data_IF_210903361658
#
_entry.id   IF_210903361658
#
_cell.length_a   1.000
_cell.length_b   1.000
_cell.length_c   1.000
_cell.angle_alpha   90.00
_cell.angle_beta   90.00
_cell.angle_gamma   90.00
#
_symmetry.space_group_name_H-M   'P 1'
#
loop_
_entity.id
_entity.type
_entity.pdbx_description
1 polymer ?
#
# COMPACT_ATOMS: atom_id res chain seq x y z
N UNK A 1 32.47 27.33 -39.69
CA UNK A 1 33.04 25.99 -38.93
C UNK A 1 32.07 25.98 -37.86
N UNK A 2 31.01 25.29 -38.07
CA UNK A 2 30.08 24.83 -36.79
C UNK A 2 30.71 23.61 -36.38
N UNK A 3 30.40 23.67 -35.08
CA UNK A 3 30.67 22.12 -34.23
C UNK A 3 28.96 21.91 -33.73
N UNK A 4 29.03 20.51 -34.51
CA UNK A 4 27.57 19.33 -34.49
C UNK A 4 27.90 18.96 -33.27
N UNK A 5 26.52 19.20 -31.77
CA UNK A 5 26.84 18.27 -30.83
C UNK A 5 25.45 17.45 -30.94
N UNK A 6 26.17 16.30 -31.48
CA UNK A 6 25.33 14.82 -31.24
C UNK A 6 24.59 14.68 -29.86
N UNK A 7 22.92 15.21 -29.88
CA UNK A 7 22.34 15.05 -29.20
C UNK A 7 22.32 12.99 -29.26
N UNK A 8 23.04 12.65 -28.29
CA UNK A 8 22.32 10.99 -28.32
C UNK A 8 20.84 10.76 -27.56
N UNK A 9 20.23 10.29 -28.25
CA UNK A 9 18.54 9.49 -27.50
C UNK A 9 18.80 8.56 -26.40
N UNK A 10 18.48 9.06 -25.26
CA UNK A 10 18.21 8.64 -24.36
C UNK A 10 17.48 7.13 -24.49
N UNK A 11 18.07 6.29 -24.05
CA UNK A 11 17.62 5.16 -24.93
C UNK A 11 15.84 4.64 -23.63
N UNK A 12 15.04 4.13 -24.51
CA UNK A 12 13.63 3.75 -23.31
C UNK A 12 13.38 2.20 -23.23
N UNK A 13 13.26 2.59 -22.11
CA UNK A 13 12.93 1.45 -20.83
C UNK A 13 12.06 0.53 -21.72
N UNK A 14 12.53 -0.53 -21.44
CA UNK A 14 11.87 -1.90 -22.11
C UNK A 14 11.14 -2.40 -21.22
N UNK A 15 10.07 -2.87 -21.96
CA UNK A 15 9.00 -3.66 -21.13
C UNK A 15 8.89 -4.78 -21.03
N UNK A 16 8.16 -5.53 -19.81
CA UNK A 16 8.91 -6.47 -19.09
C UNK A 16 8.14 -8.08 -19.52
N UNK A 17 9.01 -9.46 -18.72
CA UNK A 17 8.27 -10.11 -18.63
C UNK A 17 8.94 -10.89 -17.36
N UNK A 18 8.45 -11.30 -16.61
CA UNK A 18 8.94 -11.96 -15.49
C UNK A 18 7.77 -12.64 -14.70
N UNK A 19 7.67 -13.92 -14.11
CA UNK A 19 6.55 -14.50 -13.34
C UNK A 19 6.65 -14.54 -11.91
N UNK A 20 5.79 -14.82 -11.40
CA UNK A 20 5.39 -15.09 -9.92
C UNK A 20 6.65 -15.12 -8.53
N UNK A 21 5.94 -14.62 -7.70
CA UNK A 21 6.34 -14.54 -6.32
C UNK A 21 4.79 -15.14 -5.91
N UNK A 22 4.44 -16.04 -5.79
CA UNK A 22 3.23 -16.32 -5.02
C UNK A 22 3.74 -16.66 -3.30
N UNK A 23 3.46 -15.31 -2.92
CA UNK A 23 2.99 -15.36 -1.19
C UNK A 23 1.93 -16.68 -1.08
N UNK A 24 2.50 -18.16 -0.70
CA UNK A 24 1.32 -18.88 -0.89
C UNK A 24 2.07 -18.82 0.73
N UNK A 25 1.14 -18.76 2.11
CA UNK A 25 1.42 -18.96 3.14
C UNK A 25 0.44 -20.47 3.47
N UNK A 26 1.37 -21.47 4.53
CA UNK A 26 1.07 -23.15 4.36
C UNK A 26 -0.31 -23.20 5.05
N UNK A 27 -1.31 -23.84 4.05
CA UNK A 27 -2.07 -24.24 5.16
C UNK A 27 -2.10 -25.23 5.97
N UNK A 28 -2.48 -25.14 7.09
CA UNK A 28 -2.56 -26.36 7.86
C UNK A 28 -3.02 -27.68 7.38
N UNK A 29 -2.56 -28.82 7.57
CA UNK A 29 -3.14 -30.30 7.36
C UNK A 29 -4.01 -30.35 8.35
N UNK A 30 -5.26 -30.54 7.55
CA UNK A 30 -6.38 -31.43 8.94
C UNK A 30 -7.75 -31.51 7.90
N UNK A 31 -8.02 -32.68 7.51
CA UNK A 31 -8.69 -33.15 6.82
C UNK A 31 -8.63 -34.54 6.63
N UNK A 32 -9.73 -35.58 6.98
CA UNK A 32 -10.58 -35.49 5.89
C UNK A 32 -12.19 -36.23 6.25
N UNK A 33 -13.30 -36.24 5.25
CA UNK A 33 -14.63 -36.85 5.18
C UNK A 33 -15.75 -36.58 5.44
N UNK A 34 -15.90 -35.71 4.49
CA UNK A 34 -17.35 -35.74 4.41
C UNK A 34 -18.23 -36.93 3.23
N UNK A 35 -18.76 -37.75 3.08
CA UNK A 35 -19.41 -38.97 2.42
C UNK A 35 -20.57 -38.09 1.51
N UNK A 36 -20.34 -38.19 0.35
CA UNK A 36 -21.43 -37.80 -0.49
C UNK A 36 -22.04 -38.78 -0.70
N UNK A 37 -23.40 -39.16 -0.81
CA UNK A 37 -24.53 -40.18 -1.30
C UNK A 37 -25.60 -39.21 -2.27
N UNK A 38 -25.89 -39.52 -3.31
CA UNK A 38 -26.71 -38.76 -4.21
C UNK A 38 -28.67 -39.04 -3.27
N UNK A 39 -29.08 -37.64 -3.72
CA UNK A 39 -30.82 -37.77 -3.83
C UNK A 39 -31.62 -35.88 -4.66
N UNK A 40 -31.81 -36.77 -5.28
CA UNK A 40 -32.69 -35.74 -6.33
C UNK A 40 -34.03 -34.43 -5.34
N UNK A 41 -34.43 -33.85 -5.92
CA UNK A 41 -35.58 -32.92 -5.63
C UNK A 41 -35.29 -31.75 -4.73
N UNK A 42 -35.34 -30.72 -5.46
CA UNK A 42 -36.46 -29.75 -6.29
C UNK A 42 -37.16 -29.01 -5.74
N UNK A 43 -36.98 -27.79 -6.10
CA UNK A 43 -38.09 -26.47 -5.13
C UNK A 43 -37.43 -24.98 -5.29
N UNK A 44 -37.85 -24.51 -6.33
CA UNK A 44 -37.88 -22.92 -6.18
C UNK A 44 -38.78 -22.12 -5.09
N UNK A 45 -37.86 -21.47 -4.25
CA UNK A 45 -38.61 -20.89 -3.03
C UNK A 45 -38.42 -19.53 -3.41
N UNK A 46 -39.01 -18.88 -4.40
CA UNK A 46 -39.72 -17.33 -4.20
C UNK A 46 -40.76 -17.09 -4.19
N UNK A 47 -41.18 -17.09 -2.70
CA UNK A 47 -42.40 -16.99 -2.33
C UNK A 47 -42.40 -16.79 -0.62
N UNK A 48 -41.72 -16.11 0.03
CA UNK A 48 -41.91 -16.14 1.15
C UNK A 48 -42.15 -14.63 1.52
N UNK A 49 -41.55 -13.54 0.62
CA UNK A 49 -41.69 -12.44 1.25
C UNK A 49 -42.47 -11.48 0.56
N UNK A 50 -44.00 -12.34 -0.09
CA UNK A 50 -45.01 -11.67 -0.98
C UNK A 50 -46.48 -11.61 -0.23
N UNK A 51 -46.42 -12.48 1.18
CA UNK A 51 -47.60 -12.40 1.90
C UNK A 51 -47.62 -11.17 2.88
N UNK A 52 -46.80 -10.30 3.04
CA UNK A 52 -46.79 -9.63 4.67
C UNK A 52 -47.47 -7.94 4.21
N UNK A 53 -47.78 -7.68 2.89
CA UNK A 53 -48.49 -6.51 2.19
C UNK A 53 -49.75 -6.75 1.87
N UNK A 54 -50.86 -6.61 2.76
CA UNK A 54 -52.52 -6.30 2.70
C UNK A 54 -53.03 -6.59 3.79
N UNK A 55 -53.39 -5.26 4.12
CA UNK A 55 -54.82 -5.11 4.52
C UNK A 55 -54.80 -3.67 5.40
N UNK A 56 -55.66 -2.28 4.51
CA UNK A 56 -56.26 -1.15 4.88
C UNK A 56 -57.04 -1.66 6.46
N UNK A 57 -57.10 -0.77 7.58
CA UNK A 57 -58.15 0.20 7.67
C UNK A 57 -57.93 0.75 8.86
N UNK A 58 -58.40 2.36 9.03
CA UNK A 58 -59.05 3.12 10.06
C UNK A 58 -58.47 3.14 11.58
N UNK A 59 -58.53 4.40 11.42
CA UNK A 59 -58.82 5.54 12.78
C UNK A 59 -57.91 5.40 14.19
N UNK A 60 -58.07 6.54 14.51
CA UNK A 60 -58.39 7.52 16.11
C UNK A 60 -57.09 7.92 16.85
N UNK A 61 -56.97 8.93 17.20
CA UNK A 61 -57.04 9.61 18.43
C UNK A 61 -55.91 9.66 19.56
N UNK A 62 -55.14 10.58 19.91
CA UNK A 62 -54.82 11.42 21.12
C UNK A 62 -54.12 10.88 22.36
N UNK A 63 -53.01 11.78 21.96
CA UNK A 63 -52.32 12.52 23.21
C UNK A 63 -51.85 11.40 24.32
N UNK A 64 -50.40 12.16 24.19
CA UNK A 64 -49.79 12.84 25.67
C UNK A 64 -48.86 11.55 26.39
N UNK A 65 -47.51 12.37 26.50
CA UNK A 65 -46.71 11.72 27.64
C UNK A 65 -45.33 10.79 27.23
N UNK A 66 -44.25 11.78 27.24
CA UNK A 66 -42.47 11.10 28.22
C UNK A 66 -42.62 10.37 28.35
N UNK A 67 -41.38 9.00 27.72
CA UNK A 67 -40.07 8.66 28.26
C UNK A 67 -39.54 7.82 27.65
N UNK A 68 -38.29 7.81 27.68
CA UNK A 68 -37.25 7.36 27.40
C UNK A 68 -36.97 6.10 26.47
N UNK A 69 -35.86 5.91 25.43
CA UNK A 69 -35.21 4.84 25.75
C UNK A 69 -35.91 3.52 24.46
N UNK A 70 -35.53 3.64 23.54
CA UNK A 70 -35.52 2.50 22.65
C UNK A 70 -35.08 3.15 21.17
N UNK A 71 -33.60 3.40 20.96
CA UNK A 71 -33.32 3.49 19.22
C UNK A 71 -33.57 1.81 18.71
N UNK A 72 -34.34 2.02 17.67
CA UNK A 72 -34.87 0.34 17.29
C UNK A 72 -33.81 0.90 16.07
N UNK A 73 -32.60 0.40 15.93
CA UNK A 73 -32.02 -0.09 14.57
C UNK A 73 -32.54 -0.77 13.73
N UNK A 74 -32.95 -0.09 12.88
CA UNK A 74 -33.39 -0.65 11.34
C UNK A 74 -31.92 -1.02 10.23
N UNK A 75 -32.26 -2.76 10.51
CA UNK A 75 -31.56 -3.43 9.80
C UNK A 75 -31.39 -2.94 8.33
N UNK A 76 -30.54 -2.62 7.67
CA UNK A 76 -30.36 -2.55 6.16
C UNK A 76 -29.80 -3.82 5.71
N UNK A 77 -30.16 -4.47 4.65
CA UNK A 77 -28.92 -5.41 4.60
C UNK A 77 -27.76 -4.80 3.17
N UNK A 78 -27.93 -3.46 3.26
CA UNK A 78 -27.18 -2.83 2.34
C UNK A 78 -25.92 -2.44 3.15
N UNK A 79 -24.43 -2.68 2.95
CA UNK A 79 -23.23 -2.65 3.38
C UNK A 79 -23.51 -1.42 4.74
N UNK A 80 -23.03 -1.58 5.45
CA UNK A 80 -22.34 -0.50 6.93
C UNK A 80 -21.37 0.58 6.59
N UNK A 81 -21.64 1.06 5.49
CA UNK A 81 -20.75 2.71 5.49
C UNK A 81 -21.09 3.42 7.06
N UNK A 82 -21.23 2.93 8.13
CA UNK A 82 -21.53 3.56 9.10
C UNK A 82 -20.62 5.00 9.01
N UNK A 83 -20.80 6.18 9.46
CA UNK A 83 -19.87 7.00 9.89
C UNK A 83 -18.96 6.97 10.66
N UNK A 84 -17.61 5.97 10.62
CA UNK A 84 -16.87 5.98 11.27
C UNK A 84 -15.45 6.61 10.89
N UNK A 85 -15.41 8.14 12.15
CA UNK A 85 -14.58 8.84 12.39
C UNK A 85 -13.24 7.63 13.13
N UNK A 86 -12.35 7.39 11.91
CA UNK A 86 -11.05 6.91 12.75
C UNK A 86 -10.54 7.46 13.65
N UNK A 87 -9.94 7.28 14.37
CA UNK A 87 -8.64 7.77 15.21
C UNK A 87 -7.50 7.24 14.66
N UNK A 88 -6.77 8.40 14.73
CA UNK A 88 -5.23 8.21 15.22
C UNK A 88 -4.90 7.55 16.24
N UNK A 89 -4.08 7.01 16.42
CA UNK A 89 -3.77 6.16 17.59
C UNK A 89 -2.16 5.63 17.33
N UNK A 90 -1.47 6.06 19.06
CA UNK A 90 -0.43 6.45 19.19
C UNK A 90 0.09 4.25 19.25
N UNK A 91 0.97 3.58 18.55
CA UNK A 91 1.33 2.40 18.45
C UNK A 91 2.57 1.99 18.26
N UNK A 92 2.88 1.16 18.61
CA UNK A 92 4.37 0.37 18.87
C UNK A 92 4.10 -1.22 18.17
N UNK A 93 4.72 0.01 16.78
CA UNK A 93 5.20 -1.66 15.73
C UNK A 93 5.92 -2.08 15.33
N UNK A 94 6.53 -3.58 15.69
CA UNK A 94 7.71 -3.92 15.69
C UNK A 94 7.41 -4.62 14.38
N UNK A 95 8.80 -4.93 13.87
CA UNK A 95 9.64 -5.43 12.35
C UNK A 95 8.96 -6.62 12.41
N UNK A 96 9.27 -7.04 10.76
CA UNK A 96 8.55 -8.46 10.96
C UNK A 96 9.36 -9.41 11.50
N UNK A 97 10.70 -9.15 11.21
CA UNK A 97 12.23 -9.88 11.86
C UNK A 97 11.94 -9.63 13.13
N UNK A 98 11.11 -8.89 13.81
CA UNK A 98 11.60 -8.40 15.34
C UNK A 98 12.38 -8.36 16.13
N UNK A 99 13.32 -7.28 15.05
CA UNK A 99 14.62 -6.62 15.73
C UNK A 99 14.46 -5.16 15.70
N UNK A 100 13.24 -4.54 15.47
CA UNK A 100 13.34 -3.31 15.99
C UNK A 100 11.62 -3.02 15.81
N UNK A 101 11.58 -2.01 16.39
CA UNK A 101 10.21 -1.74 17.21
C UNK A 101 10.36 -0.22 17.01
N UNK A 102 9.07 0.49 16.06
CA UNK A 102 8.43 1.62 15.74
C UNK A 102 7.50 2.33 16.92
N UNK A 103 7.96 3.26 17.08
CA UNK A 103 6.62 4.24 17.99
C UNK A 103 6.01 5.52 17.43
N UNK A 104 5.33 5.38 16.95
CA UNK A 104 4.11 6.41 15.51
C UNK A 104 2.78 6.19 16.09
N UNK A 105 2.40 7.74 15.49
CA UNK A 105 0.99 7.78 15.23
C UNK A 105 0.57 6.50 13.97
N UNK A 106 -0.58 5.54 13.95
CA UNK A 106 -1.17 5.06 12.98
C UNK A 106 -2.51 5.44 12.50
N UNK A 107 -2.75 5.66 11.33
CA UNK A 107 -4.50 5.30 10.94
C UNK A 107 -5.09 4.28 10.47
N UNK A 108 -5.76 3.60 10.94
CA UNK A 108 -6.05 2.36 10.32
C UNK A 108 -7.71 2.28 9.54
N UNK A 109 -7.63 2.04 8.45
CA UNK A 109 -8.98 1.68 7.43
C UNK A 109 -9.61 0.70 8.38
N UNK A 110 -10.97 0.32 7.61
CA UNK A 110 -11.47 -0.97 8.72
C UNK A 110 -11.51 -2.43 7.56
N UNK A 111 -11.10 -1.74 6.21
CA UNK A 111 -10.34 -2.52 5.16
C UNK A 111 -8.77 -2.81 4.24
N UNK A 112 -8.51 -3.88 3.97
CA UNK A 112 -7.20 -3.12 3.42
C UNK A 112 -7.54 -4.12 1.41
N UNK A 113 -6.59 -4.04 0.28
CA UNK A 113 -6.46 -4.44 -0.57
C UNK A 113 -7.24 -5.41 -0.53
N UNK A 114 -7.02 -6.58 0.03
CA UNK A 114 -7.59 -7.79 0.06
C UNK A 114 -8.97 -8.25 0.71
N UNK A 115 -9.50 -7.55 1.28
CA UNK A 115 -10.72 -7.68 1.67
C UNK A 115 -11.80 -7.88 1.08
N UNK A 116 -12.61 -8.74 0.85
CA UNK A 116 -13.73 -9.30 0.64
C UNK A 116 -14.83 -8.23 -0.09
N UNK A 117 -14.66 -6.94 0.51
CA UNK A 117 -15.14 -5.71 0.19
C UNK A 117 -14.28 -4.38 -0.42
N UNK A 118 -12.98 -5.15 -0.72
CA UNK A 118 -12.21 -4.27 -1.76
C UNK A 118 -11.97 -5.37 -3.14
N UNK A 119 -11.75 -6.61 -2.97
CA UNK A 119 -11.61 -7.90 -4.01
C UNK A 119 -10.53 -6.90 -4.46
N UNK A 120 -9.39 -6.28 -4.71
CA UNK A 120 -8.57 -5.54 -5.02
C UNK A 120 -6.99 -6.26 -4.83
N UNK A 121 -7.15 -7.81 -4.50
CA UNK A 121 -5.74 -8.50 -4.02
C UNK A 121 -3.97 -8.21 -5.16
N UNK A 122 -4.20 -7.67 -6.18
CA UNK A 122 -3.10 -7.11 -6.93
C UNK A 122 -3.60 -5.73 -7.71
N UNK A 123 -4.61 -4.62 -6.70
CA UNK A 123 -4.77 -3.26 -7.09
C UNK A 123 -3.81 -2.48 -6.48
N UNK A 124 -2.48 -2.61 -6.10
CA UNK A 124 -2.02 -1.48 -5.56
C UNK A 124 -1.68 -0.68 -6.27
N UNK A 125 -1.40 -1.00 -7.52
CA UNK A 125 -0.88 0.43 -8.64
C UNK A 125 -2.10 1.28 -8.84
N UNK A 126 -3.28 0.88 -8.59
CA UNK A 126 -4.75 1.68 -8.89
C UNK A 126 -4.74 2.43 -7.79
N UNK A 127 -4.62 1.60 -6.70
CA UNK A 127 -4.84 1.99 -5.42
C UNK A 127 -4.09 3.38 -4.99
N UNK A 128 -2.56 3.40 -5.08
CA UNK A 128 -1.77 4.57 -5.06
C UNK A 128 -2.13 5.60 -5.97
N UNK A 129 -2.82 5.76 -7.71
CA UNK A 129 -3.05 6.18 -8.26
C UNK A 129 -4.54 6.91 -7.69
N UNK A 130 -5.13 6.31 -7.29
CA UNK A 130 -6.46 7.01 -7.11
C UNK A 130 -5.87 8.27 -5.37
N UNK A 131 -5.28 7.48 -4.78
CA UNK A 131 -4.75 8.27 -2.97
C UNK A 131 -4.11 9.10 -3.03
N UNK A 132 -3.13 8.44 -4.34
CA UNK A 132 -2.44 10.22 -4.90
C UNK A 132 -2.87 11.38 -5.50
N UNK A 133 -4.09 11.28 -6.58
CA UNK A 133 -4.79 12.23 -6.46
C UNK A 133 -5.87 12.84 -5.93
N UNK A 134 -5.71 11.92 -5.03
CA UNK A 134 -6.75 12.76 -3.73
C UNK A 134 -5.78 13.48 -2.77
N UNK A 135 -4.41 13.01 -2.29
CA UNK A 135 -3.72 13.97 -1.73
C UNK A 135 -3.43 15.25 -2.48
N UNK A 136 -3.24 14.99 -3.75
CA UNK A 136 -3.23 16.06 -4.63
C UNK A 136 -4.51 17.59 -4.70
N UNK A 137 -5.61 16.71 -4.63
CA UNK A 137 -6.87 17.93 -4.85
C UNK A 137 -7.54 17.94 -2.93
N UNK A 138 -6.03 17.58 -2.20
CA UNK A 138 -6.82 18.01 -0.79
C UNK A 138 -5.50 18.60 0.23
N UNK A 139 -4.46 18.36 -0.64
CA UNK A 139 -3.67 19.29 -0.01
C UNK A 139 -2.85 18.91 1.59
N UNK A 140 -2.92 19.61 2.35
CA UNK A 140 -2.76 18.64 3.41
C UNK A 140 -3.31 18.14 4.77
N UNK A 141 -4.54 17.57 4.18
CA UNK A 141 -5.94 16.98 4.56
C UNK A 141 -5.17 15.76 4.57
N UNK A 142 -5.77 14.55 5.70
CA UNK A 142 -5.74 13.55 6.28
C UNK A 142 -7.29 13.16 5.85
N UNK A 143 -7.23 11.87 4.92
CA UNK A 143 -8.99 10.95 4.85
C UNK A 143 -9.15 10.92 6.13
N UNK A 144 -10.50 10.62 6.57
CA UNK A 144 -11.19 10.44 7.44
C UNK A 144 -11.09 8.72 7.22
N UNK A 145 -11.89 7.67 8.38
CA UNK A 145 -11.84 6.59 7.81
C UNK A 145 -12.43 5.78 6.48
N UNK A 146 -13.90 6.28 6.48
CA UNK A 146 -14.46 6.19 5.71
C UNK A 146 -14.36 6.43 4.39
N UNK A 147 -13.37 7.43 4.06
CA UNK A 147 -13.13 8.47 2.71
C UNK A 147 -12.02 7.26 2.49
N UNK A 148 -10.61 7.12 3.47
CA UNK A 148 -9.99 5.97 3.10
C UNK A 148 -10.62 4.52 2.76
N UNK A 149 -11.41 4.09 2.93
CA UNK A 149 -12.37 2.90 2.96
C UNK A 149 -12.79 2.61 1.64
N UNK A 150 -13.09 4.38 1.29
CA UNK A 150 -14.10 5.17 -0.31
C UNK A 150 -12.74 4.79 -1.09
N UNK A 151 -11.78 5.26 -0.77
CA UNK A 151 -10.41 5.50 -2.05
C UNK A 151 -10.18 3.88 -2.10
N UNK A 152 -10.06 3.26 -1.16
CA UNK A 152 -9.72 1.46 -0.98
C UNK A 152 -10.68 1.00 -1.90
N UNK A 153 -11.84 0.95 -1.57
CA UNK A 153 -12.68 0.19 -2.62
C UNK A 153 -12.59 1.24 -4.16
N UNK A 154 -12.64 2.06 -4.26
CA UNK A 154 -12.57 2.98 -5.65
C UNK A 154 -11.27 2.36 -6.93
N UNK A 155 -9.67 2.74 -5.46
CA UNK A 155 -8.86 1.79 -6.24
C UNK A 155 -9.12 0.60 -7.46
N UNK A 156 -9.64 -0.20 -5.91
CA UNK A 156 -10.20 -1.63 -6.44
C UNK A 156 -10.86 -1.98 -7.58
N UNK A 157 -12.06 -1.09 -7.53
CA UNK A 157 -12.88 -1.06 -8.96
C UNK A 157 -12.19 -0.11 -10.05
N UNK A 158 -11.43 0.63 -10.33
CA UNK A 158 -10.71 1.18 -11.25
C UNK A 158 -9.64 -0.11 -11.80
N UNK A 159 -8.84 -1.11 -10.83
CA UNK A 159 -8.25 -2.25 -11.19
C UNK A 159 -8.81 -3.31 -12.01
N UNK A 160 -10.26 -3.82 -11.41
CA UNK A 160 -11.18 -4.28 -12.08
C UNK A 160 -11.80 -3.74 -13.56
N UNK A 161 -11.80 -2.83 -13.41
CA UNK A 161 -12.64 -2.17 -14.84
C UNK A 161 -11.00 -2.50 -15.83
N UNK A 162 -10.02 -2.28 -15.56
CA UNK A 162 -8.80 -2.31 -16.58
C UNK A 162 -8.21 -4.09 -16.23
N UNK A 163 -8.62 -5.03 -15.82
CA UNK A 163 -9.09 -6.13 -16.05
C UNK A 163 -10.14 -6.90 -16.96
N UNK A 164 -11.11 -5.85 -17.17
CA UNK A 164 -11.98 -6.39 -18.53
C UNK A 164 -11.54 -6.11 -19.80
N UNK A 165 -10.63 -4.80 -19.20
CA UNK A 165 -9.71 -4.90 -20.89
C UNK A 165 -8.90 -5.79 -21.14
N UNK A 166 -9.09 -6.48 -22.33
CA UNK A 166 -8.71 -7.84 -23.09
C UNK A 166 -7.12 -6.93 -23.24
N UNK A 167 -7.09 -5.80 -23.89
CA UNK A 167 -5.58 -5.75 -24.44
C UNK A 167 -4.91 -5.56 -22.99
N UNK A 168 -5.43 -4.84 -21.85
CA UNK A 168 -4.62 -4.83 -20.94
C UNK A 168 -4.30 -6.26 -20.09
N UNK A 169 -5.23 -7.45 -20.40
CA UNK A 169 -5.31 -9.06 -19.63
C UNK A 169 -3.61 -9.18 -20.87
N UNK A 170 -4.14 -8.85 -21.94
CA UNK A 170 -3.19 -9.56 -22.64
C UNK A 170 -1.69 -9.00 -22.13
N UNK A 171 -1.13 -7.92 -22.18
CA UNK A 171 -0.12 -8.00 -21.87
C UNK A 171 0.22 -8.25 -20.03
N UNK A 172 -1.13 -8.35 -19.24
CA UNK A 172 -0.36 -8.34 -17.59
C UNK A 172 -1.74 -9.48 -17.35
N UNK A 173 -1.74 -11.02 -17.92
CA UNK A 173 -2.65 -11.96 -17.45
C UNK A 173 -2.31 -12.19 -15.73
N UNK A 174 -1.54 -11.63 -15.69
CA UNK A 174 -1.42 -12.24 -14.01
C UNK A 174 -1.78 -10.69 -12.84
N UNK A 175 -2.65 -10.30 -13.73
CA UNK A 175 -3.15 -8.57 -13.18
C UNK A 175 -2.67 -7.31 -12.49
N UNK A 176 -1.04 -7.86 -12.45
CA UNK A 176 -0.47 -7.24 -11.84
C UNK A 176 0.38 -5.85 -13.00
N UNK A 177 -0.52 -4.40 -12.99
CA UNK A 177 -0.54 -3.49 -13.60
C UNK A 177 0.87 -2.60 -13.58
N UNK A 178 1.80 -2.50 -14.33
CA UNK A 178 2.77 -1.48 -14.09
C UNK A 178 2.34 0.18 -13.93
N UNK A 179 2.62 1.35 -13.02
CA UNK A 179 1.93 2.41 -12.71
C UNK A 179 2.02 3.16 -13.96
N UNK A 180 2.94 3.24 -15.38
CA UNK A 180 2.85 3.68 -16.74
C UNK A 180 1.02 3.03 -17.20
N UNK A 181 1.41 1.86 -17.53
CA UNK A 181 -0.31 1.54 -17.53
C UNK A 181 -1.41 2.11 -17.34
N UNK A 182 -1.34 2.16 -15.37
CA UNK A 182 -2.23 2.74 -15.05
C UNK A 182 -2.50 4.28 -15.41
N UNK A 183 -1.17 4.99 -15.27
CA UNK A 183 -1.73 6.66 -15.62
C UNK A 183 -2.05 6.66 -17.02
N UNK A 184 -1.10 5.72 -17.97
CA UNK A 184 -2.18 6.04 -19.38
C UNK A 184 -3.71 6.04 -19.82
N UNK A 185 -4.06 4.76 -18.68
CA UNK A 185 -5.23 4.40 -18.72
C UNK A 185 -6.31 5.70 -18.48
N UNK A 186 -5.85 6.81 -17.64
CA UNK A 186 -6.23 8.10 -17.36
C UNK A 186 -7.74 7.68 -16.29
N UNK A 187 -7.00 6.61 -15.29
CA UNK A 187 -8.32 6.43 -14.46
C UNK A 187 -8.29 7.95 -13.35
N UNK A 188 -7.64 8.48 -13.38
CA UNK A 188 -7.43 9.64 -12.57
C UNK A 188 -6.78 11.13 -13.76
N UNK A 189 -6.71 12.02 -12.72
CA UNK A 189 -5.88 13.30 -13.46
C UNK A 189 -4.26 13.26 -12.94
N UNK A 190 -3.43 12.20 -13.05
CA UNK A 190 -2.59 12.42 -11.99
C UNK A 190 -1.47 12.18 -13.40
N UNK A 191 -0.14 12.74 -13.10
CA UNK A 191 0.96 12.59 -13.87
C UNK A 191 2.05 12.53 -12.79
N UNK A 192 3.41 11.84 -13.64
CA UNK A 192 4.79 11.57 -12.83
C UNK A 192 5.49 12.91 -13.55
N UNK A 193 6.13 13.14 -12.97
CA UNK A 193 7.15 14.41 -13.33
C UNK A 193 8.33 13.61 -13.26
N UNK A 194 9.13 13.43 -14.21
CA UNK A 194 10.24 12.35 -14.52
C UNK A 194 11.92 13.46 -13.21
N UNK A 195 11.87 14.44 -13.85
CA UNK A 195 12.93 15.51 -13.41
C UNK A 195 13.04 15.45 -11.71
N UNK A 196 11.47 15.07 -10.44
CA UNK A 196 11.34 15.17 -9.51
C UNK A 196 11.36 13.22 -8.83
N UNK A 197 11.23 12.77 -9.91
CA UNK A 197 11.37 11.35 -9.90
C UNK A 197 12.79 10.31 -9.68
N UNK A 198 13.05 9.41 -8.69
CA UNK A 198 14.22 8.68 -8.55
C UNK A 198 14.34 7.22 -8.61
N UNK A 199 15.14 6.32 -9.60
CA UNK A 199 15.45 5.08 -9.25
C UNK A 199 16.44 4.85 -8.59
N UNK A 200 16.56 4.32 -7.56
CA UNK A 200 17.84 4.11 -6.68
C UNK A 200 18.24 2.27 -6.16
N UNK A 201 19.07 1.98 -5.20
CA UNK A 201 19.18 0.73 -4.74
C UNK A 201 19.78 0.54 -3.00
N UNK A 202 19.17 -0.10 -3.06
CA UNK A 202 19.33 -0.57 -1.78
C UNK A 202 20.63 -1.33 -1.43
N UNK A 203 22.37 -0.37 -0.31
CA UNK A 203 23.30 -1.23 -0.86
C UNK A 203 23.24 -1.96 0.82
N UNK A 204 23.39 -3.33 0.22
CA UNK A 204 23.45 -4.13 1.59
C UNK A 204 24.66 -3.76 2.52
N UNK A 205 24.87 -3.86 3.49
CA UNK A 205 25.59 -3.90 4.41
C UNK A 205 26.64 -5.04 4.62
N UNK A 206 27.83 -4.58 4.83
CA UNK A 206 29.34 -5.68 5.07
C UNK A 206 29.31 -6.76 3.42
N UNK A 207 28.70 -5.81 2.21
CA UNK A 207 28.83 -6.67 0.80
C UNK A 207 29.68 -5.86 -0.02
N UNK A 208 29.98 -3.95 0.45
CA UNK A 208 30.15 -3.39 -0.81
C UNK A 208 32.24 -3.46 -0.66
N UNK A 209 32.54 -4.34 0.11
CA UNK A 209 33.71 -4.26 0.06
C UNK A 209 34.16 -5.71 -0.95
N UNK A 210 33.24 -6.55 -1.43
CA UNK A 210 33.51 -7.75 -1.25
C UNK A 210 33.38 -7.84 -3.27
N UNK A 211 33.19 -6.32 -3.63
CA UNK A 211 32.99 -6.23 -5.16
C UNK A 211 31.83 -6.82 -5.62
N UNK A 212 31.24 -7.44 -5.08
CA UNK A 212 29.74 -8.06 -5.55
C UNK A 212 28.57 -7.44 -5.49
N UNK A 213 28.79 -5.80 -5.73
CA UNK A 213 27.70 -4.93 -6.29
C UNK A 213 28.30 -3.54 -6.71
N UNK A 214 29.89 -3.93 -7.96
CA UNK A 214 30.20 -3.04 -8.71
C UNK A 214 28.90 -2.37 -9.95
N UNK A 215 28.60 -3.25 -10.04
CA UNK A 215 27.30 -3.20 -11.25
C UNK A 215 26.33 -2.05 -10.88
N UNK A 216 26.51 -1.97 -9.58
CA UNK A 216 25.42 -0.79 -8.93
C UNK A 216 26.76 0.68 -8.99
N UNK A 217 27.88 0.64 -9.59
CA UNK A 217 28.72 1.73 -9.11
C UNK A 217 28.44 2.98 -10.33
N UNK A 218 27.83 4.27 -9.54
CA UNK A 218 27.38 5.39 -10.20
C UNK A 218 26.18 5.43 -10.15
N UNK A 219 25.49 4.57 -10.18
CA UNK A 219 23.85 4.51 -9.33
C UNK A 219 23.28 4.99 -8.20
N UNK A 220 22.27 5.67 -8.16
CA UNK A 220 21.72 6.42 -6.81
C UNK A 220 21.39 5.12 -5.54
N UNK A 221 21.80 6.06 -4.70
CA UNK A 221 21.46 5.00 -3.22
C UNK A 221 20.21 5.33 -3.01
N UNK A 222 19.58 4.70 -2.40
CA UNK A 222 18.30 4.64 -0.91
C UNK A 222 18.88 5.80 -0.64
N UNK A 223 19.95 5.99 0.25
CA UNK A 223 20.49 7.31 1.02
C UNK A 223 20.45 8.14 -0.02
N UNK A 224 20.93 8.47 -1.09
CA UNK A 224 20.86 9.60 -1.82
C UNK A 224 19.34 9.96 -2.32
N UNK A 225 18.74 8.96 -3.14
CA UNK A 225 17.12 9.66 -3.06
C UNK A 225 16.72 10.45 -2.14
N UNK A 226 16.76 9.37 -0.75
CA UNK A 226 16.25 10.53 0.38
C UNK A 226 16.84 11.97 0.42
N UNK A 227 17.96 11.98 0.91
CA UNK A 227 18.51 13.36 0.47
C UNK A 227 18.30 14.48 -0.74
N UNK A 228 18.18 14.02 -1.64
CA UNK A 228 17.09 15.19 -2.28
C UNK A 228 15.56 15.32 -1.86
N UNK A 229 15.11 14.45 -1.81
CA UNK A 229 13.60 14.29 -1.17
C UNK A 229 13.68 15.67 -0.50
N UNK A 230 14.93 15.02 1.13
CA UNK A 230 14.37 16.04 2.14
C UNK A 230 14.71 17.68 1.81
N UNK A 231 15.56 17.94 0.90
CA UNK A 231 16.33 18.95 0.48
C UNK A 231 15.54 20.13 -0.41
N UNK A 232 14.46 19.35 -0.63
CA UNK A 232 13.33 20.28 -1.90
C UNK A 232 12.44 20.80 -1.04
N UNK A 233 11.96 20.55 0.73
CA UNK A 233 11.61 20.59 1.04
C UNK A 233 9.56 20.93 0.82
N UNK A 234 9.60 21.03 -0.34
CA UNK A 234 7.88 21.37 -0.84
C UNK A 234 7.32 20.23 -0.16
N UNK A 235 6.09 20.62 -0.44
CA UNK A 235 4.82 19.33 -0.24
C UNK A 235 4.52 18.36 -1.47
N UNK A 236 5.26 17.17 -1.23
CA UNK A 236 5.39 16.14 -2.33
C UNK A 236 4.33 15.15 -2.05
N UNK A 237 3.81 14.40 -3.14
CA UNK A 237 3.50 13.39 -3.13
C UNK A 237 3.97 11.79 -3.72
N UNK A 238 4.78 10.98 -3.29
CA UNK A 238 5.20 9.96 -4.27
C UNK A 238 4.46 8.50 -4.07
N UNK A 239 4.32 7.97 -5.23
CA UNK A 239 4.04 6.82 -5.60
C UNK A 239 5.97 5.72 -5.69
N UNK A 240 5.77 4.98 -4.02
CA UNK A 240 6.66 4.48 -4.23
C UNK A 240 6.49 3.00 -4.33
N UNK A 241 7.50 2.24 -4.99
CA UNK A 241 7.64 1.00 -5.76
C UNK A 241 8.43 0.31 -5.18
N UNK A 242 8.60 -0.51 -4.36
CA UNK A 242 9.33 -1.42 -3.71
C UNK A 242 8.95 -3.20 -3.47
N UNK A 243 9.99 -3.67 -4.07
CA UNK A 243 9.81 -5.68 -4.08
C UNK A 243 8.27 -6.26 -4.62
N UNK A 244 8.29 -5.51 -5.87
CA UNK A 244 6.94 -6.02 -6.75
C UNK A 244 5.49 -5.47 -5.60
N UNK A 245 5.58 -3.93 -5.13
CA UNK A 245 4.19 -3.67 -4.44
C UNK A 245 4.46 -2.22 -4.40
N UNK A 246 3.54 -1.58 -4.46
CA UNK A 246 3.48 0.04 -4.37
C UNK A 246 2.31 1.01 -3.24
N UNK A 247 2.58 1.52 -2.81
CA UNK A 247 2.29 2.84 -1.47
C UNK A 247 2.42 4.10 -1.74
N UNK A 248 2.23 4.81 -0.87
CA UNK A 248 2.32 6.37 -1.45
C UNK A 248 3.42 7.28 -0.46
N UNK A 249 3.97 7.38 -0.47
CA UNK A 249 5.12 8.55 0.50
C UNK A 249 4.10 9.78 0.21
N UNK A 250 4.05 10.61 1.57
CA UNK A 250 3.42 12.07 1.47
C UNK A 250 4.95 12.85 1.89
N UNK A 251 5.17 13.49 1.89
CA UNK A 251 6.35 14.45 2.56
C UNK A 251 5.60 15.77 2.76
N UNK A 252 5.59 16.16 4.09
CA UNK A 252 5.07 17.63 4.40
C UNK A 252 6.13 18.26 5.56
N UNK A 253 6.27 19.89 5.98
CA UNK A 253 7.16 20.11 6.67
C UNK A 253 6.90 19.73 7.79
N UNK A 254 5.88 19.17 8.60
CA UNK A 254 5.85 19.11 9.78
C UNK A 254 5.62 17.33 10.14
N UNK A 255 5.48 16.79 8.95
CA UNK A 255 5.61 15.15 8.78
C UNK A 255 5.95 14.44 7.50
N UNK A 256 6.32 13.24 8.22
CA UNK A 256 6.11 12.59 6.55
C UNK A 256 5.16 11.12 6.57
N UNK A 257 4.34 10.80 5.62
CA UNK A 257 3.16 9.82 6.03
C UNK A 257 3.44 8.38 4.85
N UNK A 258 3.35 7.36 5.24
CA UNK A 258 3.66 6.28 4.45
C UNK A 258 2.16 6.00 4.41
N UNK A 259 1.11 5.72 3.19
CA UNK A 259 -0.01 5.00 3.17
C UNK A 259 0.10 3.85 1.96
N UNK A 260 -0.29 2.53 2.86
CA UNK A 260 0.11 1.22 2.22
C UNK A 260 -1.26 0.54 2.45
N UNK A 261 -1.92 -0.01 1.14
CA UNK A 261 -3.07 -0.30 1.27
C UNK A 261 -3.04 -2.17 1.47
N UNK A 262 -1.83 -2.39 2.09
CA UNK A 262 -1.75 -4.11 2.08
C UNK A 262 -1.41 -4.17 3.97
N UNK A 263 -1.83 -4.27 4.57
CA UNK A 263 -1.66 -4.37 6.19
C UNK A 263 -1.25 -5.55 6.54
N UNK A 264 -0.49 -6.56 5.57
CA UNK A 264 0.52 -7.55 6.52
C UNK A 264 1.82 -7.38 6.20
N UNK A 265 2.01 -5.80 5.66
CA UNK A 265 3.38 -5.03 5.68
C UNK A 265 3.54 -4.19 6.81
N UNK A 266 2.84 -3.87 7.38
CA UNK A 266 2.85 -3.48 8.79
C UNK A 266 3.46 -4.06 9.97
N UNK A 267 2.42 -5.12 10.17
CA UNK A 267 2.74 -6.73 10.75
C UNK A 267 2.21 -7.72 10.41
N UNK A 268 2.67 -8.98 10.50
CA UNK A 268 2.08 -9.89 10.08
C UNK A 268 0.28 -10.35 10.80
N UNK A 269 -0.31 -10.68 9.74
CA UNK A 269 -1.76 -10.94 9.98
C UNK A 269 -2.92 -9.53 10.18
N UNK A 270 -2.27 -8.34 9.95
CA UNK A 270 -3.07 -7.42 9.63
C UNK A 270 -3.75 -6.90 8.47
N UNK A 271 -4.60 -7.24 8.34
CA UNK A 271 -6.00 -6.73 7.53
C UNK A 271 -6.61 -5.58 7.42
N UNK A 272 -6.16 -4.65 7.81
CA UNK A 272 -6.22 -3.38 7.61
C UNK A 272 -5.26 -2.74 7.08
N UNK A 273 -5.21 -1.76 5.70
CA UNK A 273 -4.87 -0.89 5.73
C UNK A 273 -4.98 0.30 5.91
N UNK A 274 -3.52 1.17 6.19
CA UNK A 274 -2.71 1.93 7.29
C UNK A 274 -2.38 3.07 6.20
N UNK A 275 -2.40 4.50 7.53
CA UNK A 275 -0.96 5.65 7.52
C UNK A 275 0.00 5.61 8.05
N UNK A 276 1.00 5.45 8.22
CA UNK A 276 2.01 5.62 9.43
C UNK A 276 2.11 7.78 9.25
N UNK A 277 2.05 8.32 10.70
CA UNK A 277 2.34 9.64 10.54
C UNK A 277 4.17 9.45 11.29
N UNK A 278 5.28 9.80 10.58
CA UNK A 278 6.37 9.83 11.09
C UNK A 278 6.58 11.87 11.22
N UNK A 279 6.66 12.10 12.37
CA UNK A 279 6.96 13.27 13.15
C UNK A 279 7.85 13.71 13.96
N UNK A 280 8.12 15.28 14.90
CA UNK A 280 9.97 14.93 15.79
C UNK A 280 8.84 14.04 17.05
N UNK A 281 7.98 13.38 17.25
CA UNK A 281 7.99 12.49 18.25
C UNK A 281 7.65 11.09 17.71
N UNK A 282 7.99 10.66 16.97
CA UNK A 282 8.24 9.41 16.43
C UNK A 282 9.61 8.43 16.60
N UNK A 283 9.70 7.63 17.06
CA UNK A 283 11.49 6.97 17.61
C UNK A 283 11.55 5.31 17.47
N UNK A 284 12.44 5.10 16.57
CA UNK A 284 12.61 3.53 16.21
C UNK A 284 13.57 3.32 17.18
N UNK A 285 13.49 1.77 18.27
CA UNK A 285 14.57 0.94 18.87
C UNK A 285 14.99 -0.03 18.15
N UNK A 286 15.59 -0.68 18.53
CA UNK A 286 16.58 -1.83 18.28
C UNK A 286 16.08 -2.47 19.73
N UNK A 287 15.68 -3.66 19.20
CA UNK A 287 15.45 -4.77 20.30
C UNK A 287 16.21 -5.42 20.07
N UNK A 288 17.17 -5.81 21.33
CA UNK A 288 18.47 -6.30 21.94
C UNK A 288 18.49 -7.68 22.43
N UNK A 289 17.03 -8.77 22.60
CA UNK A 289 16.58 -9.30 22.74
C UNK A 289 17.26 -11.17 22.40
N UNK A 290 17.79 -10.80 21.23
CA UNK A 290 18.56 -12.33 20.68
C UNK A 290 19.92 -12.37 20.92
N UNK A 291 20.74 -11.86 22.60
CA UNK A 291 21.44 -12.47 23.39
C UNK A 291 20.71 -14.16 24.02
N UNK A 292 20.76 -15.31 23.42
CA UNK A 292 20.48 -16.32 24.55
C UNK A 292 21.04 -16.54 25.67
N UNK A 293 20.32 -15.79 27.04
CA UNK A 293 20.50 -16.37 28.10
C UNK A 293 19.32 -15.98 29.04
N UNK A 294 18.61 -16.89 29.71
CA UNK A 294 17.41 -16.75 30.62
C UNK A 294 17.63 -16.51 31.96
N UNK A 295 17.88 -15.13 32.38
CA UNK A 295 17.59 -14.92 33.96
C UNK A 295 16.97 -13.94 34.46
N UNK A 296 15.76 -14.04 35.12
CA UNK A 296 15.41 -12.77 36.48
C UNK A 296 14.96 -12.16 36.06
N UNK A 297 13.45 -11.52 35.95
CA UNK A 297 13.17 -10.64 36.64
C UNK A 297 13.52 -8.74 36.61
N UNK A 298 12.50 -8.17 36.42
CA UNK A 298 12.83 -6.71 36.47
C UNK A 298 13.59 -6.26 35.73
N UNK A 299 13.52 -6.07 34.02
CA UNK A 299 14.59 -4.83 33.51
C UNK A 299 13.41 -4.58 32.45
N UNK A 300 13.33 -2.80 32.74
CA UNK A 300 12.81 -2.07 31.22
C UNK A 300 14.09 -2.41 30.27
N UNK A 301 12.80 -2.93 29.20
CA UNK A 301 14.22 -3.17 27.98
C UNK A 301 14.65 -2.67 27.96
N UNK A 302 16.49 -2.51 27.94
CA UNK A 302 17.23 -1.58 27.32
C UNK A 302 16.96 -1.81 25.45
N UNK A 303 16.30 -1.16 25.40
CA UNK A 303 16.41 -1.10 24.03
C UNK A 303 16.77 0.57 23.48
N UNK A 304 17.62 0.28 22.66
CA UNK A 304 18.59 1.40 22.30
C UNK A 304 17.92 2.02 20.89
N UNK A 305 17.72 3.02 21.07
CA UNK A 305 17.42 4.43 19.96
C UNK A 305 18.49 4.48 18.51
N UNK A 306 17.81 3.66 17.89
CA UNK A 306 18.31 3.72 16.08
C UNK A 306 18.04 4.99 15.81
N UNK A 307 16.77 5.41 15.42
CA UNK A 307 16.25 6.89 15.14
C UNK A 307 15.13 7.72 15.49
N UNK A 308 15.44 9.05 15.56
CA UNK A 308 14.03 9.97 16.14
C UNK A 308 13.63 10.83 15.01
N UNK A 309 12.16 11.18 15.39
CA UNK A 309 11.32 12.51 14.43
C UNK A 309 11.35 11.71 13.30
N UNK A 310 11.09 12.65 11.86
CA UNK A 310 10.32 12.35 10.56
C UNK A 310 11.91 11.54 10.24
N UNK A 311 13.00 11.80 9.88
CA UNK A 311 14.11 10.68 9.43
C UNK A 311 14.01 9.57 9.90
N UNK A 312 13.14 9.08 10.82
CA UNK A 312 12.17 7.77 11.30
C UNK A 312 11.67 6.83 10.08
N UNK A 313 11.06 7.56 9.33
CA UNK A 313 10.46 7.14 7.87
C UNK A 313 11.58 6.28 6.83
N UNK A 314 12.48 7.26 7.00
CA UNK A 314 13.67 6.71 6.28
C UNK A 314 14.42 5.48 6.70
N UNK A 315 13.94 5.45 7.95
CA UNK A 315 14.54 3.66 8.32
C UNK A 315 13.47 2.83 8.39
N UNK A 316 12.82 3.08 8.47
CA UNK A 316 10.79 2.44 8.42
C UNK A 316 11.36 1.73 7.23
N UNK A 317 11.39 2.25 6.15
CA UNK A 317 11.77 2.00 4.40
C UNK A 317 12.49 1.21 5.07
N UNK A 318 13.99 0.89 5.27
CA UNK A 318 15.39 0.83 5.24
C UNK A 318 15.19 -0.98 5.95
N UNK A 319 14.77 -0.71 7.28
CA UNK A 319 14.42 -1.63 8.62
C UNK A 319 13.25 -2.81 8.89
N UNK A 320 12.25 -1.76 8.14
CA UNK A 320 11.11 -2.82 8.30
C UNK A 320 10.29 -3.52 6.88
N UNK A 321 10.75 -2.61 6.45
CA UNK A 321 9.98 -3.03 4.65
C UNK A 321 10.98 -3.57 4.07
N UNK A 322 12.03 -3.49 3.73
CA UNK A 322 13.65 -3.84 3.10
C UNK A 322 14.07 -5.08 3.81
N UNK A 323 14.45 -4.80 5.03
CA UNK A 323 15.00 -5.95 5.77
C UNK A 323 14.94 -6.94 5.32
N UNK A 324 13.96 -7.80 5.77
CA UNK A 324 13.97 -8.94 4.93
C UNK A 324 13.99 -9.32 3.96
N UNK A 325 13.60 -8.59 2.47
CA UNK A 325 14.14 -8.93 1.41
C UNK A 325 15.45 -8.76 0.43
N UNK A 326 16.22 -7.72 1.56
CA UNK A 326 17.45 -7.71 1.35
C UNK A 326 18.60 -8.86 2.08
N UNK A 327 18.19 -9.04 3.65
CA UNK A 327 18.64 -10.61 4.10
C UNK A 327 18.36 -11.47 2.91
N UNK A 328 17.61 -11.76 2.71
CA UNK A 328 16.80 -13.10 1.86
C UNK A 328 17.74 -12.95 0.41
N UNK A 329 18.13 -12.11 0.00
CA UNK A 329 18.80 -11.87 -1.04
C UNK A 329 20.66 -11.83 -1.24
N UNK A 330 20.82 -11.41 0.15
CA UNK A 330 21.96 -11.24 0.99
C UNK A 330 22.65 -12.83 0.87
N UNK A 331 21.31 -13.75 1.86
CA UNK A 331 21.73 -15.39 2.10
C UNK A 331 21.69 -15.92 0.80
N UNK A 332 20.97 -15.88 -0.94
CA UNK A 332 20.97 -16.53 -2.03
C UNK A 332 22.30 -16.06 -2.57
N UNK A 333 23.02 -14.80 -2.37
CA UNK A 333 24.27 -14.47 -2.84
C UNK A 333 24.70 -15.60 -2.26
N UNK A 334 25.53 -15.27 -1.01
CA UNK A 334 26.35 -16.16 -0.22
C UNK A 334 26.26 -18.04 -0.48
N UNK A 335 24.89 -18.07 -0.77
CA UNK A 335 24.71 -19.80 -1.18
C UNK A 335 24.55 -20.02 -2.90
N UNK A 336 25.12 -18.82 -3.17
CA UNK A 336 25.22 -18.84 -5.00
C UNK A 336 23.91 -18.93 -6.05
N UNK A 337 22.91 -18.72 -5.31
CA UNK A 337 21.72 -19.01 -5.78
C UNK A 337 21.21 -17.67 -6.63
N UNK A 338 21.56 -16.67 -6.21
CA UNK A 338 21.40 -15.51 -6.67
C UNK A 338 21.70 -15.11 -8.06
N UNK A 339 22.04 -16.15 -9.38
CA UNK A 339 21.77 -16.51 -10.40
C UNK A 339 21.39 -16.11 -11.80
N UNK A 340 20.13 -16.33 -11.01
CA UNK A 340 18.88 -16.36 -12.00
C UNK A 340 17.88 -15.51 -11.71
N UNK A 341 18.12 -14.22 -11.07
CA UNK A 341 17.47 -12.83 -11.88
C UNK A 341 18.48 -11.79 -11.17
N UNK A 342 18.46 -10.43 -12.14
CA UNK A 342 19.76 -9.63 -12.02
C UNK A 342 19.72 -9.13 -10.79
N UNK A 343 20.68 -9.10 -10.06
CA UNK A 343 20.12 -8.87 -8.30
C UNK A 343 20.11 -7.34 -8.10
N UNK A 344 20.42 -6.32 -9.23
CA UNK A 344 19.59 -4.99 -8.73
C UNK A 344 18.19 -4.80 -8.76
N UNK A 345 17.66 -5.65 -9.99
CA UNK A 345 16.13 -5.50 -9.60
C UNK A 345 15.35 -6.18 -8.07
N UNK A 346 15.81 -6.89 -7.32
CA UNK A 346 15.59 -7.39 -5.81
C UNK A 346 16.72 -6.45 -4.78
N UNK A 347 17.45 -4.80 -5.42
CA UNK A 347 17.75 -3.85 -4.56
C UNK A 347 17.24 -2.92 -5.21
N UNK A 348 16.57 -2.56 -5.83
CA UNK A 348 15.61 -1.06 -6.98
C UNK A 348 14.47 -1.03 -5.77
N UNK A 349 14.57 0.27 -5.94
CA UNK A 349 13.05 1.07 -5.29
C UNK A 349 13.04 2.66 -5.84
N UNK A 350 11.71 2.40 -6.43
CA UNK A 350 11.59 4.02 -7.23
C UNK A 350 10.39 4.83 -6.79
N UNK A 351 10.46 5.96 -6.50
CA UNK A 351 10.01 7.10 -5.99
C UNK A 351 9.35 8.06 -7.55
N UNK A 352 8.12 7.73 -7.62
CA UNK A 352 7.29 8.79 -8.48
C UNK A 352 6.43 9.59 -8.19
N UNK A 353 7.63 11.03 -8.01
CA UNK A 353 6.89 12.17 -7.84
C UNK A 353 5.53 12.36 -8.53
N UNK A 354 4.43 12.79 -8.26
CA UNK A 354 3.23 12.39 -8.99
C UNK A 354 2.61 14.47 -8.51
N UNK A 355 1.75 15.07 -10.32
CA UNK A 355 1.00 16.04 -9.89
C UNK A 355 0.04 15.79 -10.56
N UNK A 356 -1.28 16.85 -9.88
CA UNK A 356 -2.18 16.72 -11.24
C UNK A 356 -2.19 17.34 -12.21
N UNK A 357 -2.28 16.42 -13.20
CA UNK A 357 -2.60 16.56 -14.85
C UNK A 357 -3.26 18.03 -14.90
N UNK A 358 -3.44 19.21 -15.33
CA UNK A 358 -4.13 20.36 -15.78
C UNK A 358 -3.84 20.04 -17.28
N UNK A 359 -5.25 19.60 -17.67
CA UNK A 359 -5.77 19.79 -19.00
C UNK A 359 -5.77 21.48 -19.36
N UNK A 360 -4.81 22.10 -19.97
CA UNK A 360 -4.74 23.36 -20.53
C UNK A 360 -5.97 23.08 -21.50
N UNK A 361 -6.41 24.39 -21.45
CA UNK A 361 -7.22 25.01 -22.69
C UNK A 361 -7.22 24.24 -23.82
N UNK A 362 -5.85 24.12 -24.55
CA UNK A 362 -5.35 24.06 -25.67
C UNK A 362 -5.69 22.41 -26.41
N UNK A 363 -5.80 21.41 -25.68
CA UNK A 363 -6.16 20.35 -25.89
C UNK A 363 -7.76 20.01 -26.19
N UNK A 364 -8.16 20.75 -25.77
CA UNK A 364 -10.07 21.25 -26.39
C UNK A 364 -9.91 21.95 -27.40
N UNK A 365 -8.98 22.75 -28.22
CA UNK A 365 -9.15 23.71 -29.28
C UNK A 365 -8.33 22.18 -30.84
N UNK A 366 -8.36 21.33 -30.03
CA UNK A 366 -7.73 20.57 -31.32
C UNK A 366 -8.40 19.03 -31.18
N UNK A 367 -9.72 19.30 -30.87
CA UNK A 367 -10.62 17.91 -30.96
C UNK A 367 -11.77 18.86 -31.31
N UNK A 368 -11.97 20.24 -31.62
CA UNK A 368 -13.08 20.87 -32.07
C UNK A 368 -13.15 20.56 -34.10
#
# INVERSE_FOLDING_TARGET
>A
MVYETSLLPRRSILPWRKRKLSFRSPKSKGEPLLKRDNGEEGGDDIDFDRRQLSSDDAQKSQRDEESSANQLTSFSEFGDDSFAIGSWEEKQVISRDGQMKLHTNVFLASIDQRSERAAGESACTALVAVIADWFQKNGSLMPIKSQFDSLIREGSLEWRNLCENETYMHKFPDKHFDLDTVLQAKIRSLSVIPDKSFVGFFHPEGMINEGRFEFLQGAMSFESIWDEIIVNLEESVYVVSWNDHFFVLKVEKEAYFIIDTLGERLYEGCDQAYILRFDDETVIYKNLLQTEEPQSQSSELESEVVCRGKESCREYIKSFLAAIPIRELQEDIKKGLASTVPVHHRLQIEFHYTKMTTTTAEEIAVSK
#
